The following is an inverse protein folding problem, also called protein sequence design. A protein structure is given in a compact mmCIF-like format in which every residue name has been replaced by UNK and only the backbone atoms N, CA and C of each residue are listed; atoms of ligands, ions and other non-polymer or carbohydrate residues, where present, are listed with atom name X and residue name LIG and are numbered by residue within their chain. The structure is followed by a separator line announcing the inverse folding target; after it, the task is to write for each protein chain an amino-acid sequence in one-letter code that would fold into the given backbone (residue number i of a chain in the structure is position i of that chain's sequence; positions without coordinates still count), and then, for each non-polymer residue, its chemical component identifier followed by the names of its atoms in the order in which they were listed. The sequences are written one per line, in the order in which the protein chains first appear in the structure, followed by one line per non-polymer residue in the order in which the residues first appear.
data_IF_934024979052
#
_entry.id   IF_934024979052
#
_cell.length_a   1.000
_cell.length_b   1.000
_cell.length_c   1.000
_cell.angle_alpha   90.00
_cell.angle_beta   90.00
_cell.angle_gamma   90.00
#
_symmetry.space_group_name_H-M   'P 1'
#
loop_
_entity.id
_entity.type
_entity.pdbx_description
1 polymer ?
#
# COMPACT_ATOMS: atom_id res chain seq x y z
N UNK A 1 -17.08 22.25 42.19
CA UNK A 1 -17.32 21.81 40.58
C UNK A 1 -16.91 20.12 41.19
N UNK A 2 -17.47 19.56 40.54
CA UNK A 2 -17.30 18.03 40.51
C UNK A 2 -18.32 16.94 41.13
N UNK A 3 -19.34 16.74 40.54
CA UNK A 3 -20.63 15.76 41.16
C UNK A 3 -19.47 14.30 40.74
N UNK A 4 -19.01 13.12 41.70
CA UNK A 4 -18.68 12.01 41.42
C UNK A 4 -19.73 11.55 40.62
N UNK A 5 -20.14 10.49 39.93
CA UNK A 5 -20.67 9.94 39.01
C UNK A 5 -20.15 8.62 38.49
N UNK A 6 -20.78 7.90 39.79
CA UNK A 6 -19.90 6.11 39.88
C UNK A 6 -21.04 5.35 38.33
N UNK A 7 -21.94 5.95 37.95
CA UNK A 7 -22.25 5.42 36.69
C UNK A 7 -21.74 5.17 35.59
N UNK A 8 -20.46 5.65 35.28
CA UNK A 8 -20.23 5.76 34.33
C UNK A 8 -18.57 5.20 33.93
N UNK A 9 -18.33 3.97 35.61
CA UNK A 9 -17.48 2.69 35.52
C UNK A 9 -17.48 1.96 34.91
N UNK A 10 -18.91 1.41 34.59
CA UNK A 10 -19.32 0.15 34.27
C UNK A 10 -19.16 0.17 33.07
N UNK A 11 -18.76 1.26 32.00
CA UNK A 11 -18.56 1.26 30.44
C UNK A 11 -17.03 0.56 29.93
N UNK A 12 -16.31 1.47 31.01
CA UNK A 12 -15.21 1.41 31.17
C UNK A 12 -14.66 -0.27 31.58
N UNK A 13 -14.90 -0.67 32.46
CA UNK A 13 -14.42 -2.14 32.73
C UNK A 13 -15.27 -3.32 31.62
N UNK A 14 -16.42 -2.85 30.27
CA UNK A 14 -17.10 -3.23 29.52
C UNK A 14 -16.09 -3.64 28.19
N UNK A 15 -14.80 -2.75 28.36
CA UNK A 15 -14.09 -3.03 27.11
C UNK A 15 -12.94 -3.80 27.48
N UNK A 16 -12.57 -4.85 27.59
CA UNK A 16 -11.69 -5.73 27.38
C UNK A 16 -11.61 -6.36 26.18
N UNK A 17 -10.90 -6.51 25.85
CA UNK A 17 -10.79 -7.26 24.52
C UNK A 17 -10.93 -8.34 24.87
N UNK A 18 -12.11 -8.77 23.91
CA UNK A 18 -12.42 -10.16 24.07
C UNK A 18 -11.62 -11.32 23.40
N UNK A 19 -10.31 -12.12 23.59
CA UNK A 19 -9.29 -12.57 22.84
C UNK A 19 -10.03 -14.18 22.77
N UNK A 20 -10.07 -14.70 21.66
CA UNK A 20 -10.83 -15.99 21.18
C UNK A 20 -9.35 -16.64 20.40
N UNK A 21 -8.97 -17.54 21.46
CA UNK A 21 -8.00 -18.66 20.80
C UNK A 21 -8.69 -19.74 20.15
N UNK A 22 -8.72 -20.05 18.83
CA UNK A 22 -9.60 -21.65 18.08
C UNK A 22 -10.46 -21.26 17.24
N UNK A 23 -10.32 -21.96 16.24
CA UNK A 23 -11.29 -22.44 15.28
C UNK A 23 -12.32 -22.47 15.64
N UNK A 24 -13.29 -21.76 15.50
CA UNK A 24 -14.60 -22.40 15.63
C UNK A 24 -15.04 -22.82 14.66
N UNK A 25 -15.18 -24.19 14.45
CA UNK A 25 -16.01 -25.49 13.59
C UNK A 25 -17.36 -24.92 13.43
N UNK A 26 -17.89 -24.54 12.59
CA UNK A 26 -19.42 -25.03 11.83
C UNK A 26 -19.77 -26.14 12.69
N UNK A 27 -20.78 -26.49 13.00
CA UNK A 27 -21.80 -27.36 13.53
C UNK A 27 -21.08 -28.51 12.00
N UNK A 28 -21.04 -29.76 12.56
CA UNK A 28 -20.86 -30.53 11.55
C UNK A 28 -22.32 -31.02 10.63
N UNK A 29 -22.82 -30.48 9.78
CA UNK A 29 -24.44 -30.68 9.53
C UNK A 29 -24.44 -31.90 9.65
N UNK A 30 -25.86 -31.99 10.47
CA UNK A 30 -26.37 -33.53 10.50
C UNK A 30 -26.20 -34.16 9.32
N UNK A 31 -25.92 -35.62 9.38
CA UNK A 31 -25.56 -36.63 8.22
C UNK A 31 -26.57 -36.77 7.26
N UNK A 32 -26.94 -36.59 6.81
CA UNK A 32 -28.18 -37.05 5.78
C UNK A 32 -28.47 -38.41 5.62
N UNK A 33 -28.65 -39.15 6.70
CA UNK A 33 -29.31 -40.13 6.80
C UNK A 33 -30.38 -40.57 6.46
N UNK A 34 -30.76 -40.99 5.31
CA UNK A 34 -31.64 -40.99 4.89
C UNK A 34 -32.74 -41.90 5.97
N UNK A 35 -34.27 -41.45 6.29
CA UNK A 35 -35.28 -42.48 7.29
C UNK A 35 -34.89 -43.86 7.00
N UNK A 36 -35.55 -44.68 7.90
CA UNK A 36 -35.74 -46.09 7.36
C UNK A 36 -36.75 -45.86 6.80
N UNK A 37 -36.29 -46.52 5.58
CA UNK A 37 -37.57 -46.83 3.97
C UNK A 37 -37.56 -45.59 3.47
N UNK A 38 -36.80 -44.84 3.21
CA UNK A 38 -36.61 -43.76 2.17
C UNK A 38 -35.49 -44.27 1.37
N UNK A 39 -35.12 -45.49 1.20
CA UNK A 39 -34.39 -46.09 0.56
C UNK A 39 -35.15 -46.70 -0.58
N UNK A 40 -34.63 -45.86 -2.28
CA UNK A 40 -35.53 -46.35 -2.83
C UNK A 40 -34.56 -47.73 -3.91
N UNK A 41 -34.21 -48.63 -3.86
CA UNK A 41 -33.14 -49.42 -4.45
C UNK A 41 -33.87 -49.28 -5.94
N UNK A 42 -34.72 -49.73 -6.05
CA UNK A 42 -35.21 -49.82 -7.48
C UNK A 42 -35.45 -48.53 -8.29
N UNK A 43 -34.66 -47.59 -8.13
CA UNK A 43 -34.20 -46.36 -8.78
C UNK A 43 -33.01 -46.10 -8.93
N UNK A 44 -32.47 -46.80 -8.27
CA UNK A 44 -30.34 -46.60 -8.43
C UNK A 44 -30.22 -47.60 -9.84
N UNK A 45 -30.97 -47.84 -10.52
CA UNK A 45 -30.17 -48.63 -12.18
C UNK A 45 -30.35 -47.35 -13.11
N UNK A 46 -30.79 -46.12 -12.45
CA UNK A 46 -30.84 -44.83 -13.42
C UNK A 46 -29.37 -44.34 -13.03
N UNK A 47 -28.92 -44.12 -11.62
CA UNK A 47 -27.83 -43.91 -11.59
C UNK A 47 -26.23 -44.61 -11.36
N UNK A 48 -26.71 -45.78 -11.45
CA UNK A 48 -25.74 -46.88 -11.77
C UNK A 48 -25.25 -46.85 -13.55
N UNK A 49 -26.44 -46.39 -14.55
CA UNK A 49 -26.08 -46.52 -15.86
C UNK A 49 -25.55 -44.99 -15.77
N UNK A 50 -24.96 -44.13 -14.77
CA UNK A 50 -24.38 -42.62 -15.38
C UNK A 50 -23.10 -42.65 -13.96
N UNK A 51 -22.48 -43.89 -14.37
CA UNK A 51 -21.10 -43.97 -13.71
C UNK A 51 -19.85 -42.85 -14.75
N UNK A 52 -19.78 -42.10 -14.27
CA UNK A 52 -18.61 -41.58 -14.74
C UNK A 52 -17.65 -41.88 -15.52
N UNK A 53 -17.15 -42.66 -16.50
CA UNK A 53 -16.30 -43.24 -17.38
C UNK A 53 -15.02 -42.32 -16.61
N UNK A 54 -14.09 -42.64 -15.46
CA UNK A 54 -12.77 -42.07 -15.12
C UNK A 54 -11.68 -42.47 -16.02
N UNK A 55 -10.38 -41.96 -16.76
CA UNK A 55 -9.39 -42.57 -17.43
C UNK A 55 -8.25 -41.95 -16.32
N UNK A 56 -7.46 -42.74 -15.93
CA UNK A 56 -6.70 -42.64 -15.44
C UNK A 56 -4.91 -42.39 -16.56
N UNK A 57 -4.46 -41.55 -16.47
CA UNK A 57 -3.41 -41.42 -17.28
C UNK A 57 -3.56 -40.07 -18.24
N UNK A 58 -2.11 -39.37 -18.59
CA UNK A 58 -2.18 -38.49 -19.75
C UNK A 58 -2.17 -39.07 -21.12
N UNK A 59 -3.23 -39.18 -21.84
CA UNK A 59 -3.03 -39.67 -23.40
C UNK A 59 -1.81 -38.73 -24.18
N UNK A 60 -0.98 -39.66 -24.47
CA UNK A 60 0.76 -38.61 -25.03
C UNK A 60 -0.13 -38.43 -26.16
N UNK A 61 0.86 -36.96 -26.83
CA UNK A 61 -0.09 -36.33 -27.59
C UNK A 61 0.65 -37.12 -28.83
N UNK A 62 0.02 -37.08 -30.37
CA UNK A 62 0.51 -37.53 -31.00
C UNK A 62 2.09 -37.01 -31.60
N UNK A 63 2.89 -37.64 -32.09
CA UNK A 63 4.63 -38.05 -31.85
C UNK A 63 4.47 -36.39 -33.59
N UNK A 64 5.25 -35.89 -33.48
CA UNK A 64 5.31 -34.67 -34.27
C UNK A 64 5.72 -35.64 -35.18
N UNK A 65 5.45 -35.49 -36.48
CA UNK A 65 5.60 -35.92 -37.68
C UNK A 65 7.26 -35.14 -38.11
N UNK A 66 8.53 -36.14 -38.72
CA UNK A 66 9.54 -36.04 -38.37
C UNK A 66 9.15 -35.10 -39.29
N UNK A 67 10.77 -33.96 -39.27
CA UNK A 67 10.97 -32.63 -39.83
C UNK A 67 12.12 -32.99 -40.98
N UNK A 68 11.67 -33.98 -42.15
CA UNK A 68 12.41 -34.84 -43.17
C UNK A 68 12.03 -33.98 -44.27
N UNK A 69 12.94 -32.86 -44.98
CA UNK A 69 12.82 -31.68 -46.07
C UNK A 69 13.00 -32.94 -47.50
N UNK A 70 12.32 -32.38 -48.22
CA UNK A 70 11.58 -32.82 -49.58
C UNK A 70 13.03 -33.12 -50.12
N UNK A 71 13.46 -33.89 -51.03
CA UNK A 71 14.37 -34.26 -52.04
C UNK A 71 14.85 -32.75 -52.75
N UNK A 72 16.04 -32.31 -52.43
CA UNK A 72 16.74 -31.15 -52.98
C UNK A 72 16.36 -29.96 -52.28
N UNK A 73 15.66 -29.99 -50.98
CA UNK A 73 15.70 -29.09 -50.33
C UNK A 73 16.78 -29.07 -48.93
N UNK A 74 17.58 -30.49 -48.83
CA UNK A 74 18.53 -30.48 -47.84
C UNK A 74 19.59 -29.15 -48.30
N UNK A 75 19.69 -28.54 -47.31
CA UNK A 75 21.35 -27.50 -47.58
C UNK A 75 22.40 -27.68 -46.37
N UNK A 76 23.52 -28.59 -46.80
CA UNK A 76 24.05 -29.05 -45.66
C UNK A 76 25.07 -27.89 -45.19
N UNK A 77 25.42 -26.58 -46.07
CA UNK A 77 26.08 -25.97 -45.95
C UNK A 77 25.47 -24.78 -44.74
N UNK A 78 24.34 -25.13 -44.20
CA UNK A 78 23.67 -24.69 -42.89
C UNK A 78 24.08 -25.53 -41.76
N UNK A 79 24.50 -26.83 -41.97
CA UNK A 79 24.75 -27.63 -40.46
C UNK A 79 25.58 -27.33 -39.41
N UNK A 80 26.71 -26.61 -40.41
CA UNK A 80 27.75 -26.22 -39.54
C UNK A 80 27.54 -25.05 -38.11
N UNK A 81 26.42 -24.57 -38.53
CA UNK A 81 25.84 -23.43 -37.38
C UNK A 81 25.04 -24.30 -36.32
N UNK A 82 24.48 -25.48 -36.46
CA UNK A 82 24.20 -26.57 -35.73
C UNK A 82 24.62 -27.18 -34.95
N UNK A 83 26.04 -27.66 -35.63
CA UNK A 83 26.68 -28.73 -35.00
C UNK A 83 27.67 -27.50 -34.50
N UNK A 84 27.99 -26.85 -34.40
CA UNK A 84 28.90 -25.46 -33.53
C UNK A 84 28.33 -25.24 -32.98
N UNK A 85 26.71 -25.34 -32.07
CA UNK A 85 25.91 -24.66 -31.12
C UNK A 85 25.90 -25.73 -29.86
N UNK A 86 26.32 -26.31 -28.98
CA UNK A 86 25.88 -27.49 -28.38
C UNK A 86 24.36 -27.26 -27.86
N UNK A 87 23.39 -28.14 -28.21
CA UNK A 87 22.14 -27.83 -27.66
C UNK A 87 21.83 -27.71 -26.34
N UNK A 88 21.23 -26.39 -25.81
CA UNK A 88 21.14 -26.23 -24.67
C UNK A 88 20.03 -26.56 -24.20
N UNK A 89 20.03 -27.75 -23.64
CA UNK A 89 18.52 -28.54 -22.93
C UNK A 89 17.90 -27.67 -21.36
N UNK A 90 17.24 -27.39 -21.19
CA UNK A 90 16.62 -26.75 -19.49
C UNK A 90 15.45 -27.54 -19.13
N UNK A 91 15.22 -28.01 -18.42
CA UNK A 91 14.61 -28.98 -17.28
C UNK A 91 13.81 -28.33 -16.77
N UNK A 92 12.56 -27.95 -16.29
CA UNK A 92 11.74 -27.47 -15.38
C UNK A 92 11.30 -25.71 -15.48
N UNK A 93 10.09 -25.28 -15.12
CA UNK A 93 9.90 -24.21 -15.01
C UNK A 93 11.11 -22.97 -14.45
N UNK A 94 11.66 -22.18 -15.06
CA UNK A 94 12.04 -21.13 -14.48
C UNK A 94 11.10 -19.74 -13.62
N UNK A 95 11.46 -20.49 -12.37
CA UNK A 95 11.07 -19.41 -11.50
C UNK A 95 11.19 -18.03 -11.88
N UNK A 96 10.02 -17.30 -12.45
CA UNK A 96 10.15 -15.84 -12.35
C UNK A 96 10.77 -15.12 -11.51
N UNK A 97 11.84 -14.01 -11.65
CA UNK A 97 12.45 -13.52 -10.24
C UNK A 97 11.15 -13.00 -9.76
N UNK A 98 11.46 -12.99 -8.70
CA UNK A 98 10.18 -12.37 -8.08
C UNK A 98 10.52 -10.75 -7.62
N UNK A 99 9.34 -10.17 -8.16
CA UNK A 99 9.72 -8.63 -8.39
C UNK A 99 9.74 -8.04 -6.73
N UNK A 100 10.60 -7.12 -6.90
CA UNK A 100 11.18 -6.80 -5.49
C UNK A 100 9.49 -5.76 -5.41
N UNK A 101 9.04 -6.76 -4.21
CA UNK A 101 7.82 -6.47 -3.12
C UNK A 101 8.38 -5.04 -2.52
N UNK A 102 8.25 -4.45 -2.73
CA UNK A 102 9.17 -3.17 -2.35
C UNK A 102 9.37 -3.12 -0.76
N UNK A 103 9.57 -4.31 -0.49
CA UNK A 103 9.79 -4.79 1.39
C UNK A 103 11.42 -5.01 1.06
N UNK A 104 11.46 -3.46 2.65
CA UNK A 104 12.83 -3.36 2.53
C UNK A 104 13.35 -4.88 3.08
N UNK A 105 14.60 -5.52 2.83
CA UNK A 105 15.37 -6.23 3.02
C UNK A 105 15.25 -6.15 4.88
N UNK A 106 15.54 -7.46 5.59
CA UNK A 106 15.61 -7.58 6.98
C UNK A 106 16.97 -6.52 7.27
N UNK A 107 16.03 -5.77 8.39
CA UNK A 107 17.50 -4.47 8.23
C UNK A 107 17.35 -3.31 8.16
N UNK A 108 17.55 -3.05 6.67
CA UNK A 108 16.98 -1.87 6.00
C UNK A 108 15.98 -0.71 6.16
N UNK A 109 14.95 -1.15 7.71
CA UNK A 109 13.81 -0.22 7.76
C UNK A 109 14.64 0.99 8.12
N UNK A 110 14.04 1.72 7.87
CA UNK A 110 14.77 3.42 7.95
C UNK A 110 14.17 3.85 9.50
N UNK A 111 14.81 3.99 10.35
CA UNK A 111 13.71 4.58 11.79
C UNK A 111 13.76 5.47 11.70
N UNK A 112 12.99 6.71 12.01
CA UNK A 112 13.21 7.96 12.09
C UNK A 112 13.49 8.30 13.24
N UNK A 113 14.12 9.29 13.64
CA UNK A 113 14.84 9.85 14.49
C UNK A 113 13.96 10.10 15.97
N UNK A 114 13.83 9.96 17.35
CA UNK A 114 12.61 9.83 18.20
C UNK A 114 12.02 11.57 17.96
N UNK A 115 12.80 12.42 18.01
CA UNK A 115 12.13 13.93 18.04
C UNK A 115 10.61 13.83 16.65
N UNK A 116 10.82 12.84 15.95
CA UNK A 116 9.17 12.68 14.74
C UNK A 116 8.05 12.07 15.54
N UNK A 117 8.31 11.69 16.75
CA UNK A 117 7.32 11.11 17.60
C UNK A 117 7.15 11.95 19.23
N UNK A 118 8.22 12.04 19.35
CA UNK A 118 8.15 13.21 20.95
C UNK A 118 9.36 13.95 20.90
N UNK A 119 8.36 14.76 21.51
CA UNK A 119 8.82 16.17 21.71
C UNK A 119 10.49 16.20 22.64
N UNK A 120 11.55 16.99 21.83
CA UNK A 120 12.47 17.11 22.27
C UNK A 120 12.28 18.07 24.32
N UNK A 121 12.96 17.32 25.18
CA UNK A 121 13.62 18.42 26.55
C UNK A 121 13.77 20.04 26.09
N UNK A 122 13.58 20.78 26.46
CA UNK A 122 13.65 22.09 26.19
C UNK A 122 15.31 22.28 26.35
N UNK A 123 16.24 22.76 25.49
CA UNK A 123 17.40 22.74 25.79
C UNK A 123 17.79 24.18 25.84
N UNK A 124 18.25 23.98 27.48
CA UNK A 124 18.90 25.35 28.13
C UNK A 124 20.47 26.03 27.63
N UNK A 125 21.12 27.00 27.78
CA UNK A 125 22.64 27.53 27.67
C UNK A 125 22.39 28.52 28.44
N UNK A 126 23.23 28.41 29.44
CA UNK A 126 23.54 30.19 30.20
C UNK A 126 24.40 30.85 29.65
N UNK A 127 25.17 30.46 28.69
CA UNK A 127 25.76 31.58 27.60
C UNK A 127 25.03 32.07 26.56
N UNK A 128 25.74 33.41 26.42
CA UNK A 128 24.94 34.11 25.38
C UNK A 128 24.67 33.00 24.12
N UNK A 129 23.75 32.83 22.86
CA UNK A 129 24.11 32.50 21.84
C UNK A 129 24.23 33.63 20.94
N UNK A 130 25.82 33.59 20.43
CA UNK A 130 25.69 34.61 19.38
C UNK A 130 25.34 33.70 17.84
N UNK A 131 24.01 34.09 17.37
CA UNK A 131 24.23 33.67 15.72
C UNK A 131 25.15 34.04 15.26
N UNK A 132 26.38 33.64 14.97
CA UNK A 132 27.11 34.25 14.24
C UNK A 132 26.71 34.05 12.91
N UNK A 133 26.84 35.52 12.02
CA UNK A 133 25.68 35.47 10.50
C UNK A 133 27.15 34.85 10.08
N UNK A 134 26.64 33.37 9.56
CA UNK A 134 27.21 32.73 8.71
C UNK A 134 27.17 32.65 7.59
N UNK A 135 28.24 32.88 6.66
CA UNK A 135 28.36 33.34 5.05
C UNK A 135 26.89 33.45 4.49
N UNK A 136 26.43 32.29 4.70
CA UNK A 136 24.75 31.57 4.13
C UNK A 136 23.63 33.03 4.45
N UNK A 137 24.16 34.14 5.36
CA UNK A 137 22.79 35.16 5.48
C UNK A 137 23.23 35.81 4.33
N UNK A 138 21.78 35.64 3.69
CA UNK A 138 21.47 36.31 2.72
C UNK A 138 21.56 37.86 2.76
N UNK A 139 22.77 38.24 2.64
CA UNK A 139 22.83 39.65 2.35
C UNK A 139 22.31 40.58 1.37
N UNK A 140 21.59 41.38 1.19
CA UNK A 140 20.51 42.12 -0.56
C UNK A 140 22.06 42.81 -0.82
N UNK A 141 22.17 43.05 -2.02
CA UNK A 141 23.47 43.47 -2.62
C UNK A 141 22.82 45.01 -2.60
N UNK A 142 23.98 46.44 -2.87
CA UNK A 142 23.28 47.69 -3.10
C UNK A 142 22.08 47.34 -4.11
N UNK A 143 21.10 48.00 -3.94
CA UNK A 143 19.53 48.10 -4.68
C UNK A 143 18.53 47.20 -4.79
N UNK A 144 19.39 45.74 -4.01
CA UNK A 144 18.20 45.03 -3.79
C UNK A 144 16.59 45.03 -2.55
N UNK A 145 17.19 45.84 -1.91
CA UNK A 145 16.41 47.04 -0.74
C UNK A 145 15.00 47.92 -1.38
N UNK A 146 13.87 47.31 -1.36
CA UNK A 146 12.58 47.66 -1.64
C UNK A 146 11.73 48.21 -0.49
N UNK A 147 12.45 49.82 -0.01
CA UNK A 147 11.96 50.30 1.10
C UNK A 147 10.67 51.11 0.61
N UNK A 148 9.76 50.75 -0.76
CA UNK A 148 8.61 51.42 -1.27
C UNK A 148 7.48 50.76 -1.04
N UNK A 149 8.15 48.95 -0.32
CA UNK A 149 7.17 47.60 -0.26
C UNK A 149 7.25 47.57 1.43
N UNK A 150 7.67 48.47 2.46
CA UNK A 150 7.67 48.21 3.61
C UNK A 150 6.40 48.07 4.13
N UNK A 151 5.18 48.68 3.89
CA UNK A 151 3.99 48.59 4.12
C UNK A 151 3.04 47.54 4.39
N UNK A 152 3.60 46.34 3.50
CA UNK A 152 3.14 45.14 3.16
C UNK A 152 2.99 44.09 4.47
N UNK A 153 3.88 44.34 5.49
CA UNK A 153 4.32 43.66 6.27
C UNK A 153 4.44 44.35 7.67
N UNK A 154 4.01 45.74 7.79
CA UNK A 154 3.76 46.32 8.98
C UNK A 154 2.20 46.77 8.60
N UNK A 155 1.68 46.61 10.19
CA UNK A 155 0.30 46.86 10.80
C UNK A 155 0.72 48.62 10.27
N UNK A 156 -0.42 49.02 9.73
CA UNK A 156 -0.09 50.66 9.37
C UNK A 156 -0.39 51.28 10.63
N UNK A 157 -0.15 52.24 11.29
CA UNK A 157 -0.15 53.00 12.37
C UNK A 157 -1.67 53.71 12.18
N UNK A 158 -2.62 53.44 13.63
CA UNK A 158 -3.60 54.12 13.64
C UNK A 158 -4.04 55.24 13.19
N UNK A 159 -5.06 55.30 12.26
CA UNK A 159 -5.47 56.91 11.43
C UNK A 159 -6.34 57.44 12.52
N UNK A 160 -6.06 58.24 13.40
CA UNK A 160 -6.58 58.42 14.65
C UNK A 160 -7.41 60.48 13.49
N UNK A 161 -8.95 60.01 13.84
CA UNK A 161 -9.59 61.31 12.76
C UNK A 161 -9.90 62.02 14.23
N UNK A 162 -10.52 63.40 14.28
CA UNK A 162 -10.69 64.31 15.62
C UNK A 162 -11.57 64.49 14.59
N UNK A 163 -13.21 63.51 14.14
CA UNK A 163 -14.53 63.81 13.61
C UNK A 163 -15.79 63.38 14.34
N UNK A 164 -16.77 63.92 14.32
CA UNK A 164 -18.16 63.41 14.90
C UNK A 164 -18.52 62.78 13.76
N UNK A 165 -18.51 61.63 13.92
CA UNK A 165 -19.04 60.55 12.71
C UNK A 165 -20.75 60.85 12.66
N UNK A 166 -21.04 61.75 12.16
CA UNK A 166 -22.62 61.54 11.89
C UNK A 166 -22.61 60.51 10.73
N UNK A 167 -23.22 59.28 11.17
CA UNK A 167 -24.30 58.78 10.82
C UNK A 167 -23.21 57.44 10.01
N UNK A 168 -24.12 56.00 9.87
CA UNK A 168 -23.44 54.73 9.58
C UNK A 168 -24.09 54.53 7.90
N UNK A 169 -23.22 55.74 6.97
CA UNK A 169 -23.29 55.50 5.97
C UNK A 169 -22.39 55.97 5.13
N UNK A 170 -21.02 55.52 4.71
CA UNK A 170 -19.67 55.67 3.76
C UNK A 170 -18.63 54.99 2.96
N UNK A 171 -19.51 54.48 1.97
CA UNK A 171 -19.16 54.38 0.81
C UNK A 171 -17.21 53.35 1.38
N UNK A 172 -17.03 52.49 0.77
CA UNK A 172 -15.87 51.83 0.57
C UNK A 172 -15.55 51.41 -1.21
N UNK A 173 -14.10 52.53 -1.02
CA UNK A 173 -13.68 52.98 -2.57
C UNK A 173 -13.00 51.82 -3.14
N UNK A 174 -13.82 50.94 -4.29
CA UNK A 174 -13.82 50.11 -5.21
C UNK A 174 -11.75 50.40 -5.93
N UNK A 175 -11.06 49.28 -5.65
CA UNK A 175 -9.71 49.43 -6.38
C UNK A 175 -9.43 49.31 -7.86
N UNK A 176 -8.35 50.10 -8.19
CA UNK A 176 -8.42 50.10 -9.64
C UNK A 176 -7.08 49.25 -9.86
#
# INVERSE_FOLDING_TARGET
PGTYCPEKSDTVLATTPAYTFGFKHKDLRPDDVPAPGAYCPEKADTVLAVTPAYTFGIKPKDAKPDDIPAPGAYRPEKADSVLVRTPAYTFGARPKDSRDDGVPAPGKYNVPGTDTYKSKSPAYTLSYRTNIPSDHTKKPGPGAHSPERVWMNKSSSPRFTFGIRHSPVAETPKPK
#
